data_IF_283836226968
#
_entry.id   IF_283836226968
#
_cell.length_a   1.000
_cell.length_b   1.000
_cell.length_c   1.000
_cell.angle_alpha   90.00
_cell.angle_beta   90.00
_cell.angle_gamma   90.00
#
_symmetry.space_group_name_H-M   'P 1'
#
loop_
_entity.id
_entity.type
_entity.pdbx_description
1 polymer ?
#
# COMPACT_ATOMS: atom_id res chain seq x y z
N UNK A 1 3.87 16.79 22.45
CA UNK A 1 2.30 16.27 21.76
C UNK A 1 1.15 15.76 22.67
N UNK A 2 0.29 16.34 22.37
CA UNK A 2 -0.98 16.14 24.04
C UNK A 2 -1.47 14.59 23.61
N UNK A 3 -1.85 14.32 24.82
CA UNK A 3 -2.45 12.60 24.81
C UNK A 3 -3.16 12.17 23.88
N UNK A 4 -4.17 13.00 23.45
CA UNK A 4 -5.15 13.09 22.55
C UNK A 4 -4.21 12.64 20.94
N UNK A 5 -3.37 13.67 20.87
CA UNK A 5 -2.61 13.13 19.50
C UNK A 5 -1.98 12.21 19.16
N UNK A 6 -0.94 12.11 20.70
CA UNK A 6 -0.54 10.45 20.89
C UNK A 6 -1.88 9.46 20.15
N UNK A 7 -2.51 9.32 20.95
CA UNK A 7 -4.22 8.61 21.03
C UNK A 7 -4.42 8.36 18.95
N UNK A 8 -4.72 9.23 18.42
CA UNK A 8 -4.73 9.46 17.04
C UNK A 8 -3.80 8.85 16.17
N UNK A 9 -2.58 9.15 16.39
CA UNK A 9 -1.16 8.69 15.94
C UNK A 9 -1.58 7.22 16.18
N UNK A 10 -1.40 6.73 17.19
CA UNK A 10 -1.91 5.39 17.50
C UNK A 10 -3.22 4.90 16.89
N UNK A 11 -4.01 5.33 16.37
CA UNK A 11 -5.19 4.51 16.02
C UNK A 11 -4.58 4.45 14.12
N UNK A 12 -4.13 5.44 13.88
CA UNK A 12 -4.10 5.70 12.62
C UNK A 12 -2.73 5.05 12.16
N UNK A 13 -1.70 4.82 13.03
CA UNK A 13 -0.46 3.89 12.89
C UNK A 13 -1.31 2.25 12.85
N UNK A 14 -2.08 2.08 13.47
CA UNK A 14 -2.66 0.42 13.92
C UNK A 14 -3.73 0.07 12.40
N UNK A 15 -4.48 1.43 11.58
CA UNK A 15 -4.98 1.14 10.39
C UNK A 15 -4.03 0.53 9.53
N UNK A 16 -3.17 1.57 9.51
CA UNK A 16 -2.24 1.59 8.33
C UNK A 16 -1.41 0.18 8.36
N UNK A 17 -1.07 -0.31 9.90
CA UNK A 17 -0.56 -1.49 9.74
C UNK A 17 -1.55 -2.95 8.97
N UNK A 18 -2.56 -2.93 10.11
CA UNK A 18 -3.37 -3.90 9.82
C UNK A 18 -4.18 -3.91 8.23
N UNK A 19 -4.16 -2.54 7.57
CA UNK A 19 -4.78 -2.65 6.07
C UNK A 19 -2.91 -3.40 5.24
N UNK A 20 -2.15 -3.34 5.61
CA UNK A 20 -1.26 -3.94 4.57
C UNK A 20 -0.55 -5.07 5.22
N UNK A 21 -1.30 -5.13 6.25
CA UNK A 21 0.01 -6.96 6.81
C UNK A 21 -0.62 -7.94 6.14
N UNK A 22 -2.18 -8.16 6.21
CA UNK A 22 -2.66 -8.61 5.17
C UNK A 22 -1.91 -9.22 3.86
N UNK A 23 -1.65 -8.28 2.78
CA UNK A 23 -1.16 -8.37 1.73
C UNK A 23 0.20 -9.00 1.35
N UNK A 24 0.94 -7.84 2.41
CA UNK A 24 2.38 -9.06 2.53
C UNK A 24 2.48 -10.26 2.75
N UNK A 25 1.38 -10.93 4.14
CA UNK A 25 0.98 -11.61 4.49
C UNK A 25 0.94 -12.61 3.28
N UNK A 26 -0.04 -11.65 2.55
CA UNK A 26 -0.49 -12.89 1.02
C UNK A 26 0.43 -13.52 -0.09
N UNK A 27 1.40 -12.02 -0.23
CA UNK A 27 2.63 -12.47 -1.19
C UNK A 27 3.76 -13.18 -0.16
N UNK A 28 3.69 -13.04 1.02
CA UNK A 28 4.88 -14.40 1.47
C UNK A 28 4.40 -15.08 1.67
N UNK A 29 3.43 -16.16 1.60
CA UNK A 29 2.61 -17.03 1.60
C UNK A 29 2.75 -17.38 -0.26
N UNK A 30 2.63 -16.78 -0.76
CA UNK A 30 2.36 -16.95 -2.05
C UNK A 30 2.67 -18.02 -2.76
N UNK A 31 4.30 -18.42 -2.99
CA UNK A 31 5.21 -19.71 -2.58
C UNK A 31 4.39 -20.81 -2.38
N UNK A 32 3.83 -20.86 -0.91
CA UNK A 32 3.51 -21.89 -0.64
C UNK A 32 2.05 -22.14 -1.09
N UNK A 33 1.28 -21.10 -1.32
CA UNK A 33 -0.52 -21.60 -1.79
C UNK A 33 -0.18 -22.17 -3.27
N UNK A 34 0.89 -21.38 -4.35
CA UNK A 34 0.81 -21.29 -5.62
C UNK A 34 1.43 -21.89 -6.06
N UNK A 35 2.98 -22.66 -5.54
CA UNK A 35 3.62 -23.11 -5.48
C UNK A 35 5.39 -22.62 -6.67
N UNK A 36 6.18 -23.24 -6.73
CA UNK A 36 7.49 -22.31 -6.90
C UNK A 36 7.39 -22.21 -8.92
N UNK A 37 6.41 -23.02 -9.52
CA UNK A 37 6.84 -22.69 -10.94
C UNK A 37 5.83 -21.46 -11.38
N UNK A 38 5.12 -20.79 -10.31
CA UNK A 38 4.25 -19.89 -11.00
C UNK A 38 5.39 -17.97 -10.91
N UNK A 39 5.21 -17.60 -12.04
CA UNK A 39 5.91 -16.07 -11.96
C UNK A 39 5.48 -15.54 -10.37
N UNK A 40 6.52 -14.80 -9.94
CA UNK A 40 5.92 -14.04 -8.82
C UNK A 40 5.03 -13.02 -9.32
N UNK A 41 5.62 -12.27 -10.79
CA UNK A 41 4.76 -11.12 -10.75
C UNK A 41 3.19 -11.10 -11.32
N UNK A 42 2.83 -12.62 -11.59
CA UNK A 42 1.76 -12.71 -12.06
C UNK A 42 0.80 -13.09 -10.66
N UNK A 43 1.34 -13.73 -9.80
CA UNK A 43 0.79 -13.67 -8.16
C UNK A 43 0.67 -12.08 -7.80
N UNK A 44 1.54 -11.18 -8.09
CA UNK A 44 1.19 -9.80 -7.60
C UNK A 44 0.32 -9.00 -8.76
N UNK A 45 0.16 -9.42 -9.99
CA UNK A 45 -0.58 -9.31 -10.94
C UNK A 45 -2.36 -9.66 -9.97
N UNK A 46 -2.51 -10.49 -9.42
CA UNK A 46 -3.67 -11.52 -9.53
C UNK A 46 -4.18 -10.13 -7.93
N UNK A 47 -3.14 -9.90 -7.36
CA UNK A 47 -3.48 -9.36 -6.35
C UNK A 47 -3.90 -7.65 -6.17
N UNK A 48 -2.96 -7.14 -7.29
CA UNK A 48 -2.50 -5.65 -7.29
C UNK A 48 -4.22 -4.99 -8.20
N UNK A 49 -4.75 -6.56 -9.07
CA UNK A 49 -6.05 -5.77 -10.02
C UNK A 49 -7.18 -5.41 -8.96
N UNK A 50 -7.81 -6.76 -8.15
CA UNK A 50 -8.98 -6.30 -7.42
C UNK A 50 -8.68 -4.91 -6.99
N UNK A 51 -7.64 -4.80 -6.14
CA UNK A 51 -7.15 -3.22 -5.39
C UNK A 51 -7.43 -1.96 -5.96
N UNK A 52 -6.94 -2.16 -7.36
CA UNK A 52 -6.93 -0.72 -8.70
C UNK A 52 -8.43 -0.84 -8.92
N UNK A 53 -9.04 -1.73 -9.27
CA UNK A 53 -10.56 -1.49 -9.51
C UNK A 53 -11.74 -1.00 -8.43
N UNK A 54 -11.06 -1.54 -7.66
CA UNK A 54 -12.20 -0.83 -6.01
C UNK A 54 -11.70 0.93 -6.19
N UNK A 55 -9.77 0.96 -5.89
CA UNK A 55 -9.23 2.35 -6.38
C UNK A 55 -10.24 3.47 -7.57
N UNK A 56 -10.39 2.89 -8.91
CA UNK A 56 -10.86 3.21 -9.49
C UNK A 56 -12.49 3.62 -9.57
N UNK A 57 -13.12 2.49 -9.07
CA UNK A 57 -14.24 2.36 -8.94
C UNK A 57 -15.03 3.47 -7.50
N UNK A 58 -14.04 3.87 -6.72
CA UNK A 58 -14.09 4.44 -5.29
C UNK A 58 -14.66 5.56 -5.60
N UNK A 59 -14.23 6.78 -6.49
CA UNK A 59 -14.30 7.96 -6.78
C UNK A 59 -16.08 8.44 -7.33
N UNK A 60 -16.77 7.08 -7.37
CA UNK A 60 -18.17 7.41 -8.00
C UNK A 60 -18.96 7.13 -7.00
N UNK A 61 -18.90 6.42 -5.81
CA UNK A 61 -20.21 6.22 -5.18
C UNK A 61 -19.46 6.32 -3.47
N UNK A 62 -18.62 6.34 -3.41
CA UNK A 62 -17.86 6.81 -1.84
C UNK A 62 -18.34 7.66 -1.32
N UNK A 63 -18.67 8.51 -1.82
CA UNK A 63 -19.25 10.20 -1.14
C UNK A 63 -20.69 9.62 -0.13
N UNK A 64 -21.64 8.50 -1.21
CA UNK A 64 -22.63 8.42 -0.34
C UNK A 64 -22.38 7.26 1.05
N UNK A 65 -21.14 6.75 0.76
CA UNK A 65 -21.04 5.42 1.89
C UNK A 65 -21.14 6.20 2.79
N UNK A 66 -21.61 6.26 4.44
CA UNK A 66 -20.95 6.46 5.96
C UNK A 66 -19.58 5.58 6.25
N UNK A 67 -18.64 6.64 6.61
CA UNK A 67 -17.41 5.71 7.26
C UNK A 67 -17.58 4.06 7.85
N UNK A 68 -18.89 4.14 9.13
CA UNK A 68 -18.92 3.16 9.87
C UNK A 68 -19.26 2.05 8.57
N UNK A 69 -19.84 1.98 7.67
CA UNK A 69 -20.34 1.01 6.78
C UNK A 69 -19.43 0.74 5.76
N UNK A 70 -18.19 1.73 5.80
CA UNK A 70 -17.07 1.32 4.48
C UNK A 70 -16.15 0.19 5.44
N UNK A 71 -16.18 0.64 7.17
CA UNK A 71 -15.71 0.18 8.05
C UNK A 71 -15.77 -1.94 8.02
N UNK A 72 -17.05 -1.77 8.26
CA UNK A 72 -17.87 -3.17 8.51
C UNK A 72 -17.64 -3.75 7.22
N UNK A 73 -17.72 -3.41 5.78
CA UNK A 73 -17.13 -3.54 4.61
C UNK A 73 -15.65 -4.13 4.93
N UNK A 74 -14.66 -3.59 5.11
CA UNK A 74 -13.22 -3.86 5.39
C UNK A 74 -12.92 -4.90 6.18
N UNK A 75 -13.83 -4.88 7.46
CA UNK A 75 -13.85 -6.74 8.07
C UNK A 75 -14.43 -7.72 7.55
N UNK A 76 -15.02 -7.65 7.12
CA UNK A 76 -15.93 -8.54 6.60
C UNK A 76 -15.35 -8.82 5.50
N UNK A 77 -14.82 -8.34 4.10
CA UNK A 77 -13.83 -8.85 3.28
C UNK A 77 -12.70 -9.29 3.50
N UNK A 78 -11.81 -8.94 4.47
CA UNK A 78 -10.67 -9.36 4.87
C UNK A 78 -10.96 -10.87 5.87
N UNK A 79 -11.78 -10.41 6.67
CA UNK A 79 -11.75 -11.90 7.63
C UNK A 79 -12.25 -13.16 6.61
N UNK A 80 -13.53 -12.95 5.11
CA UNK A 80 -13.56 -13.77 4.54
C UNK A 80 -12.46 -13.89 3.67
N UNK A 81 -11.84 -13.07 2.70
CA UNK A 81 -10.41 -13.08 2.23
C UNK A 81 -9.67 -13.70 2.94
N UNK A 82 -8.85 -13.60 4.04
CA UNK A 82 -8.30 -14.39 4.63
C UNK A 82 -8.53 -15.81 5.03
N UNK A 83 -9.35 -16.01 4.95
CA UNK A 83 -10.60 -17.73 5.51
C UNK A 83 -10.50 -18.44 4.28
N UNK A 84 -10.50 -17.99 2.84
CA UNK A 84 -10.92 -18.21 1.59
C UNK A 84 -9.24 -19.10 1.36
N UNK A 85 -8.64 -18.32 1.52
CA UNK A 85 -6.70 -18.16 1.18
C UNK A 85 -6.18 -19.65 1.76
N UNK A 86 -6.94 -19.12 2.88
CA UNK A 86 -6.84 -21.00 4.04
C UNK A 86 -7.08 -22.44 3.50
N UNK A 87 -7.91 -22.46 2.33
CA UNK A 87 -8.49 -23.43 1.53
C UNK A 87 -7.07 -23.81 0.32
N UNK A 88 -7.96 -25.29 -0.08
CA UNK A 88 -6.30 -25.74 -0.47
C UNK A 88 -6.75 -26.00 -2.20
N UNK A 89 -7.81 -25.50 -2.37
CA UNK A 89 -8.34 -25.23 -3.91
C UNK A 89 -8.13 -23.74 -4.48
N UNK A 90 -7.36 -23.71 -5.52
CA UNK A 90 -6.87 -23.24 -6.20
C UNK A 90 -7.83 -21.64 -7.17
N UNK A 91 -9.16 -21.86 -7.02
CA UNK A 91 -10.15 -21.00 -7.34
C UNK A 91 -10.53 -20.65 -6.06
N UNK A 92 -10.59 -21.20 -4.98
CA UNK A 92 -11.24 -20.57 -3.41
C UNK A 92 -10.29 -19.60 -3.09
N UNK A 93 -9.06 -19.82 -3.50
CA UNK A 93 -7.55 -19.01 -2.83
C UNK A 93 -7.71 -17.80 -3.56
N UNK A 94 -7.72 -18.08 -4.65
CA UNK A 94 -7.62 -16.42 -5.56
C UNK A 94 -9.09 -15.71 -5.17
N UNK A 95 -9.70 -16.58 -5.11
CA UNK A 95 -11.39 -15.75 -4.72
C UNK A 95 -10.83 -15.41 -3.15
N UNK A 96 -10.37 -15.79 -2.20
CA UNK A 96 -10.23 -14.86 -1.13
C UNK A 96 -9.15 -14.11 -1.18
N UNK A 97 -7.64 -14.17 -2.25
CA UNK A 97 -7.13 -12.75 -2.56
C UNK A 97 -7.40 -12.14 -3.07
N UNK A 98 -8.48 -11.91 -3.76
CA UNK A 98 -9.31 -10.96 -4.46
C UNK A 98 -10.14 -10.41 -3.07
N UNK A 99 -10.41 -10.99 -2.58
CA UNK A 99 -11.70 -10.51 -1.05
C UNK A 99 -10.51 -9.21 -0.30
N UNK A 100 -9.26 -10.03 -0.07
CA UNK A 100 -7.99 -9.15 0.68
C UNK A 100 -7.49 -7.90 -0.37
N UNK A 101 -7.52 -8.45 -1.29
CA UNK A 101 -7.12 -7.10 -1.98
C UNK A 101 -8.10 -5.89 -2.36
N UNK A 102 -9.41 -6.06 -2.32
CA UNK A 102 -10.32 -5.32 -2.34
C UNK A 102 -10.58 -4.41 -1.22
N UNK A 103 -10.31 -5.19 0.30
CA UNK A 103 -10.83 -4.79 1.50
C UNK A 103 -9.39 -4.17 1.61
N UNK A 104 -8.14 -3.98 1.33
CA UNK A 104 -6.70 -3.29 1.25
C UNK A 104 -6.82 -2.08 0.38
N UNK A 105 -7.40 -2.01 -1.02
CA UNK A 105 -7.65 -1.24 -1.51
C UNK A 105 -8.25 0.05 -1.32
N UNK A 106 -9.87 -0.80 -0.76
CA UNK A 106 -10.76 0.07 -0.13
C UNK A 106 -10.33 0.36 1.31
N UNK A 107 -9.89 0.30 2.19
CA UNK A 107 -9.25 0.51 3.49
C UNK A 107 -8.10 1.25 3.03
N UNK A 108 -7.24 1.95 2.34
CA UNK A 108 -6.46 2.94 2.09
C UNK A 108 -7.42 3.93 1.56
N UNK A 109 -7.94 3.89 1.17
CA UNK A 109 -9.09 5.02 0.34
C UNK A 109 -9.83 5.87 1.83
N UNK A 110 -10.42 4.47 1.88
CA UNK A 110 -11.04 4.84 3.63
C UNK A 110 -10.10 6.16 4.26
N UNK A 111 -9.09 5.44 5.02
CA UNK A 111 -8.47 5.91 5.89
C UNK A 111 -7.52 7.08 5.38
N UNK A 112 -7.15 7.11 4.58
CA UNK A 112 -6.23 8.15 3.76
C UNK A 112 -7.77 9.53 3.40
N UNK A 113 -8.75 8.91 3.19
CA UNK A 113 -10.08 10.28 3.57
C UNK A 113 -10.17 10.73 5.10
N UNK A 114 -10.22 9.83 5.80
CA UNK A 114 -10.44 9.33 7.18
C UNK A 114 -9.33 11.14 7.83
N UNK A 115 -7.74 11.02 7.10
CA UNK A 115 -7.11 11.81 7.49
C UNK A 115 -6.95 13.18 7.59
N UNK A 116 -7.99 13.58 6.46
CA UNK A 116 -8.13 14.92 6.14
C UNK A 116 -9.33 15.92 7.28
N UNK A 117 -9.58 15.24 8.46
CA UNK A 117 -10.31 15.24 9.62
C UNK A 117 -9.39 15.54 10.65
N UNK A 118 -8.08 14.99 10.97
CA UNK A 118 -7.34 14.90 11.79
C UNK A 118 -6.09 15.35 11.46
N UNK A 119 -5.42 15.69 9.70
CA UNK A 119 -4.83 16.64 9.27
C UNK A 119 -3.08 16.00 9.39
N UNK A 120 -2.40 16.31 9.46
CA UNK A 120 -0.61 15.73 9.42
C UNK A 120 -0.56 14.45 10.54
N UNK A 121 -1.40 14.53 11.87
CA UNK A 121 -0.67 13.77 12.86
C UNK A 121 -1.43 11.92 12.57
N UNK A 122 -2.57 12.01 11.57
CA UNK A 122 -3.20 10.67 11.38
C UNK A 122 -3.00 10.23 10.11
N UNK A 123 -2.20 11.32 9.17
CA UNK A 123 -1.30 10.90 7.95
C UNK A 123 -0.19 10.43 8.28
N UNK A 124 0.46 10.86 9.14
CA UNK A 124 1.85 10.62 9.83
C UNK A 124 1.49 9.12 10.95
N UNK A 125 0.72 9.27 10.94
CA UNK A 125 0.23 7.57 12.02
C UNK A 125 -0.11 6.65 10.69
N UNK A 126 -0.97 6.78 10.01
CA UNK A 126 -1.60 6.13 8.81
C UNK A 126 -0.07 5.97 7.98
N UNK A 127 0.36 6.57 6.92
CA UNK A 127 1.95 6.60 6.74
C UNK A 127 2.67 5.33 7.56
N UNK A 128 3.67 5.62 8.58
CA UNK A 128 4.56 4.86 9.54
C UNK A 128 3.98 3.77 9.61
N UNK A 129 2.57 3.01 9.59
CA UNK A 129 1.77 2.51 10.25
C UNK A 129 1.84 1.01 8.88
N UNK A 130 1.50 1.93 7.78
CA UNK A 130 1.80 0.97 6.15
C UNK A 130 2.90 0.78 5.95
N UNK A 131 4.21 1.54 6.44
CA UNK A 131 5.82 0.80 6.03
C UNK A 131 6.14 -0.01 7.06
N UNK A 132 5.24 0.35 8.61
CA UNK A 132 5.78 -1.13 9.55
C UNK A 132 4.65 -2.76 9.13
N UNK A 133 3.99 -2.13 8.26
CA UNK A 133 3.21 -3.77 7.70
C UNK A 133 4.47 -4.49 6.53
N UNK A 134 5.08 -3.97 5.81
CA UNK A 134 6.30 -4.70 5.90
C UNK A 134 6.74 -5.75 6.01
N UNK A 135 7.68 -4.92 7.18
CA UNK A 135 8.69 -5.63 8.30
C UNK A 135 8.18 -6.42 9.26
N UNK A 136 6.50 -6.01 9.36
CA UNK A 136 5.97 -6.87 10.66
C UNK A 136 5.22 -8.28 10.49
N UNK A 137 4.90 -7.91 8.91
CA UNK A 137 4.02 -9.12 8.15
C UNK A 137 5.30 -9.67 7.91
N UNK A 138 6.33 -9.70 7.22
CA UNK A 138 7.25 -10.54 6.34
C UNK A 138 7.57 -11.30 7.72
N UNK A 139 8.06 -10.64 9.03
CA UNK A 139 8.31 -11.08 10.00
C UNK A 139 7.95 -12.03 11.45
N UNK A 140 6.61 -11.71 11.04
CA UNK A 140 5.52 -12.56 11.72
C UNK A 140 4.95 -13.73 11.38
N UNK A 141 4.46 -13.78 10.06
CA UNK A 141 4.55 -14.77 9.25
C UNK A 141 5.94 -15.91 8.95
N UNK A 142 6.81 -15.58 8.81
CA UNK A 142 8.61 -16.04 9.36
C UNK A 142 8.61 -17.10 10.11
N UNK A 143 7.71 -15.94 11.79
CA UNK A 143 8.07 -16.29 13.03
C UNK A 143 7.27 -17.72 13.25
N UNK A 144 6.05 -17.00 12.83
CA UNK A 144 5.28 -18.92 12.69
C UNK A 144 5.20 -19.60 12.04
N UNK A 145 6.00 -19.71 10.98
CA UNK A 145 6.06 -20.52 9.59
C UNK A 145 7.45 -21.52 10.18
N UNK A 146 8.42 -20.82 10.42
CA UNK A 146 9.39 -21.50 9.90
C UNK A 146 10.31 -21.51 11.50
N UNK A 147 10.15 -20.34 12.58
CA UNK A 147 10.59 -20.87 13.73
C UNK A 147 9.95 -21.98 14.72
N UNK A 148 8.21 -21.26 14.67
CA UNK A 148 7.20 -21.92 15.65
C UNK A 148 6.84 -23.25 14.45
N UNK A 149 7.11 -23.12 13.37
CA UNK A 149 6.29 -24.76 12.77
C UNK A 149 4.90 -24.98 12.51
N UNK A 150 4.35 -23.69 12.60
CA UNK A 150 2.33 -23.26 12.50
C UNK A 150 2.36 -23.46 10.99
N UNK A 151 1.60 -24.54 11.04
CA UNK A 151 0.91 -24.90 9.61
C UNK A 151 0.28 -23.59 9.31
N UNK A 152 0.72 -23.25 7.95
CA UNK A 152 0.37 -21.93 7.08
C UNK A 152 -1.11 -22.03 6.91
N UNK A 153 -1.70 -22.81 7.18
CA UNK A 153 -3.41 -22.50 7.28
C UNK A 153 -3.86 -22.28 8.54
N UNK A 154 -2.93 -21.89 9.37
CA UNK A 154 -3.52 -21.91 10.76
C UNK A 154 -3.21 -20.55 10.75
N UNK A 155 -2.00 -20.37 10.36
CA UNK A 155 -1.23 -18.85 10.43
C UNK A 155 -2.06 -18.19 9.36
N UNK A 156 -2.40 -18.42 8.02
CA UNK A 156 -3.35 -17.93 7.69
C UNK A 156 -4.80 -17.54 8.67
N UNK A 157 -5.27 -18.58 9.36
CA UNK A 157 -6.56 -17.93 10.04
C UNK A 157 -5.93 -17.16 11.12
N UNK A 158 -4.85 -16.97 11.91
CA UNK A 158 -4.67 -16.39 12.87
C UNK A 158 -4.62 -14.81 12.50
N UNK A 159 -4.02 -14.21 11.39
CA UNK A 159 -4.36 -13.13 10.88
C UNK A 159 -5.43 -12.95 10.31
N UNK A 160 -6.96 -13.60 9.91
CA UNK A 160 -8.14 -13.30 9.78
C UNK A 160 -8.43 -12.78 11.18
N UNK A 161 -7.98 -12.64 12.20
CA UNK A 161 -8.18 -11.67 13.54
C UNK A 161 -7.64 -10.35 13.46
N UNK A 162 -6.94 -9.97 12.54
CA UNK A 162 -6.20 -8.19 12.35
C UNK A 162 -7.44 -7.50 12.46
N UNK A 163 -8.11 -7.58 11.06
CA UNK A 163 -8.91 -6.70 10.45
C UNK A 163 -10.31 -6.37 11.85
N UNK A 164 -10.06 -6.92 13.02
CA UNK A 164 -11.58 -6.41 14.19
C UNK A 164 -10.57 -5.81 14.46
N UNK A 165 -9.49 -4.82 14.45
CA UNK A 165 -8.52 -3.94 14.95
C UNK A 165 -9.37 -2.34 14.14
N UNK A 166 -10.35 -2.78 13.08
CA UNK A 166 -10.49 -1.47 12.93
C UNK A 166 -11.81 -1.27 13.37
N UNK A 167 -12.20 -1.91 14.44
CA UNK A 167 -13.29 -1.46 15.18
C UNK A 167 -12.96 -0.24 16.60
N UNK A 168 -11.38 -0.13 16.40
CA UNK A 168 -10.97 0.79 17.27
C UNK A 168 -11.50 2.25 16.14
N UNK A 169 -11.84 2.26 15.43
CA UNK A 169 -12.43 3.33 14.61
C UNK A 169 -14.10 3.85 15.42
N UNK A 170 -14.25 2.90 15.66
CA UNK A 170 -15.54 3.45 16.62
C UNK A 170 -15.59 4.33 17.73
N UNK A 171 -14.52 4.05 18.57
CA UNK A 171 -13.65 4.65 19.83
C UNK A 171 -13.22 5.98 19.57
N UNK A 172 -12.29 5.95 18.15
CA UNK A 172 -12.14 7.45 17.28
C UNK A 172 -13.30 8.37 17.36
N UNK A 173 -14.20 8.06 16.80
CA UNK A 173 -15.66 8.41 16.43
C UNK A 173 -16.30 8.68 17.65
N UNK A 174 -16.35 8.10 18.71
CA UNK A 174 -17.14 8.58 19.68
C UNK A 174 -16.40 9.70 20.75
N UNK A 175 -15.50 9.55 20.96
CA UNK A 175 -14.29 10.89 21.18
C UNK A 175 -14.81 12.47 20.46
N UNK A 176 -14.84 11.96 19.20
CA UNK A 176 -14.58 13.22 18.26
C UNK A 176 -16.16 13.97 18.64
N UNK A 177 -17.41 12.92 17.78
CA UNK A 177 -18.31 13.33 18.74
C UNK A 177 -18.93 13.89 20.11
N UNK A 178 -18.09 13.72 21.02
CA UNK A 178 -18.58 14.37 22.09
C UNK A 178 -17.64 15.42 22.56
N UNK A 179 -16.45 16.16 21.52
CA UNK A 179 -15.92 17.05 21.24
C UNK A 179 -17.35 18.68 20.54
N UNK A 180 -17.82 17.66 19.37
CA UNK A 180 -18.37 18.36 18.45
C UNK A 180 -19.68 18.84 19.53
N UNK A 181 -19.99 17.91 20.34
CA UNK A 181 -21.58 18.01 20.90
C UNK A 181 -21.13 19.36 22.16
N UNK A 182 -19.43 18.82 22.97
CA UNK A 182 -19.44 20.07 23.35
C UNK A 182 -19.06 21.28 23.53
N UNK A 183 -18.81 21.65 22.29
CA UNK A 183 -18.64 22.90 21.46
C UNK A 183 -20.08 23.60 21.14
N UNK A 184 -20.95 22.36 21.11
CA UNK A 184 -22.53 22.82 20.51
C UNK A 184 -23.27 23.46 21.40
N UNK A 185 -22.93 22.26 22.65
CA UNK A 185 -23.46 22.95 24.09
C UNK A 185 -23.24 24.42 24.47
N UNK A 186 -21.90 24.21 24.10
CA UNK A 186 -21.37 25.78 24.92
C UNK A 186 -21.86 27.06 23.68
N UNK A 187 -22.27 26.42 22.70
CA UNK A 187 -22.85 27.77 21.62
C UNK A 187 -24.62 27.66 22.08
N UNK A 188 -25.02 26.56 22.20
CA UNK A 188 -26.82 26.56 22.63
C UNK A 188 -26.81 27.14 24.03
N UNK A 189 -26.21 27.67 24.94
CA UNK A 189 -26.18 28.03 25.89
C UNK A 189 -25.72 30.01 25.51
N UNK A 190 -25.64 30.28 24.15
CA UNK A 190 -25.98 31.65 23.79
C UNK A 190 -26.70 31.93 22.81
N UNK A 191 -27.93 30.84 22.17
CA UNK A 191 -28.44 31.22 21.22
C UNK A 191 -29.82 30.64 21.92
N UNK A 192 -30.69 30.97 23.35
CA UNK A 192 -32.01 30.51 23.38
C UNK A 192 -32.99 31.74 22.66
N UNK A 193 -33.28 32.01 21.85
CA UNK A 193 -34.73 32.55 20.86
C UNK A 193 -34.78 32.54 19.32
N UNK A 194 -35.61 31.84 19.07
CA UNK A 194 -36.30 31.94 17.82
C UNK A 194 -35.96 30.35 16.53
N UNK A 195 -37.02 29.37 16.98
CA UNK A 195 -37.57 28.17 16.16
C UNK A 195 -38.27 28.96 14.86
N UNK A 196 -37.96 28.41 14.36
CA UNK A 196 -38.98 28.32 12.97
C UNK A 196 -38.77 26.63 12.66
N UNK A 197 -40.30 26.40 12.23
CA UNK A 197 -40.20 24.99 11.51
C UNK A 197 -39.86 24.40 10.04
N UNK A 198 -38.71 24.17 9.16
CA UNK A 198 -39.49 23.87 7.95
C UNK A 198 -39.87 22.47 7.97
N UNK A 199 -40.92 22.69 6.66
CA UNK A 199 -41.57 21.12 6.04
C UNK A 199 -40.45 20.69 4.91
N UNK A 200 -40.88 19.52 5.37
CA UNK A 200 -40.02 18.32 4.60
C UNK A 200 -40.98 17.57 3.36
N UNK A 201 -40.79 18.76 1.82
CA UNK A 201 -41.29 18.28 1.13
C UNK A 201 -40.47 16.98 0.24
N UNK A 202 -41.17 15.54 0.23
CA UNK A 202 -40.83 14.77 -0.37
C UNK A 202 -40.91 14.75 -1.77
N UNK A 203 -40.03 14.44 -2.83
CA UNK A 203 -40.64 14.33 -3.70
C UNK A 203 -39.87 13.42 -4.84
N UNK A 204 -40.93 12.70 -5.25
CA UNK A 204 -40.63 11.49 -6.48
C UNK A 204 -39.56 11.90 -7.59
N UNK A 205 -38.68 11.28 -7.42
CA UNK A 205 -37.87 11.42 -8.68
C UNK A 205 -37.77 10.43 -9.70
N UNK A 206 -38.20 11.17 -11.07
CA UNK A 206 -38.89 9.89 -11.97
C UNK A 206 -36.76 9.89 -12.60
N UNK A 207 -36.91 8.39 -12.86
CA UNK A 207 -35.94 7.55 -13.38
C UNK A 207 -34.82 8.16 -14.92
N UNK A 208 -35.33 9.01 -15.28
CA UNK A 208 -34.89 10.37 -16.27
C UNK A 208 -34.06 10.75 -15.16
N UNK A 209 -34.59 11.72 -14.24
CA UNK A 209 -33.83 12.73 -13.86
C UNK A 209 -32.50 12.09 -12.94
N UNK A 210 -32.70 11.09 -12.73
CA UNK A 210 -31.60 10.37 -12.11
C UNK A 210 -30.72 10.06 -12.99
N UNK A 211 -30.55 9.62 -13.88
CA UNK A 211 -29.40 9.42 -14.92
C UNK A 211 -28.98 10.41 -15.50
N UNK A 212 -29.39 11.50 -15.94
CA UNK A 212 -29.00 12.97 -16.01
C UNK A 212 -27.88 13.24 -14.74
N UNK A 213 -28.29 13.36 -13.30
CA UNK A 213 -27.65 13.60 -12.29
C UNK A 213 -26.70 12.62 -11.84
N UNK A 214 -26.40 11.44 -12.72
CA UNK A 214 -25.80 10.05 -12.37
C UNK A 214 -24.54 10.83 -13.58
N UNK A 215 -25.06 10.98 -14.49
CA UNK A 215 -24.06 11.67 -15.74
C UNK A 215 -23.77 12.97 -15.23
N UNK A 216 -24.12 13.72 -14.78
CA UNK A 216 -23.33 15.00 -14.15
C UNK A 216 -22.24 14.65 -13.18
N UNK A 217 -22.66 13.86 -12.39
CA UNK A 217 -21.61 13.41 -11.34
C UNK A 217 -20.64 12.78 -11.30
N UNK A 218 -20.47 11.46 -12.54
CA UNK A 218 -19.68 11.49 -13.46
C UNK A 218 -18.39 11.89 -13.96
N UNK A 219 -19.18 13.01 -15.03
CA UNK A 219 -18.58 14.09 -15.47
C UNK A 219 -17.63 15.09 -14.47
N UNK A 220 -18.74 15.52 -13.45
CA UNK A 220 -17.68 15.97 -12.17
C UNK A 220 -16.45 15.84 -11.95
N UNK A 221 -16.44 14.05 -11.14
CA UNK A 221 -15.92 13.59 -10.68
C UNK A 221 -14.71 13.36 -11.62
N UNK A 222 -14.64 13.08 -13.05
CA UNK A 222 -13.43 12.63 -13.96
C UNK A 222 -13.27 14.25 -14.28
N UNK A 223 -13.62 15.33 -13.69
CA UNK A 223 -13.17 17.10 -14.04
C UNK A 223 -12.17 17.21 -12.58
N UNK A 224 -12.91 16.56 -11.67
CA UNK A 224 -12.00 16.13 -10.50
C UNK A 224 -10.81 15.58 -10.33
N UNK A 225 -10.40 14.95 -10.87
CA UNK A 225 -9.87 13.54 -11.19
C UNK A 225 -8.47 13.94 -11.76
N UNK A 226 -8.77 14.65 -13.10
CA UNK A 226 -7.90 15.48 -13.71
C UNK A 226 -7.23 16.60 -13.47
N UNK A 227 -7.38 17.41 -12.55
CA UNK A 227 -6.93 17.96 -11.46
C UNK A 227 -5.43 17.77 -11.05
N UNK A 228 -5.81 16.21 -10.18
CA UNK A 228 -4.41 15.59 -9.66
C UNK A 228 -3.74 14.85 -10.30
N UNK A 229 -3.69 14.62 -11.54
CA UNK A 229 -3.75 13.69 -12.56
C UNK A 229 -1.92 14.02 -12.56
N UNK A 230 -1.67 15.33 -13.45
CA UNK A 230 -0.33 15.85 -13.17
C UNK A 230 0.43 16.09 -12.47
N UNK A 231 -0.02 17.07 -11.10
CA UNK A 231 0.75 17.47 -10.03
C UNK A 231 1.11 16.21 -8.92
N UNK A 232 0.35 15.10 -8.83
CA UNK A 232 0.47 14.10 -7.73
C UNK A 232 0.69 12.60 -8.17
N UNK A 233 -0.45 12.49 -9.28
CA UNK A 233 -0.65 10.92 -9.65
C UNK A 233 0.31 9.89 -10.63
N UNK A 234 0.36 11.08 -11.54
CA UNK A 234 1.96 10.80 -12.45
C UNK A 234 3.42 10.30 -11.63
N UNK A 235 3.44 11.31 -10.88
CA UNK A 235 4.93 11.04 -10.45
C UNK A 235 4.79 10.17 -9.25
N UNK A 236 3.67 10.41 -8.91
CA UNK A 236 3.64 8.82 -7.91
C UNK A 236 3.25 7.71 -8.36
N UNK A 237 2.60 7.25 -9.72
CA UNK A 237 2.79 6.19 -10.72
C UNK A 237 4.20 5.96 -10.94
N UNK A 238 4.87 7.00 -11.39
CA UNK A 238 6.30 6.54 -12.13
C UNK A 238 7.00 6.00 -10.66
N UNK A 239 7.14 6.77 -9.80
CA UNK A 239 8.02 6.25 -8.59
C UNK A 239 7.60 4.68 -8.11
N UNK A 240 6.14 4.50 -8.01
CA UNK A 240 5.72 3.23 -7.39
C UNK A 240 6.04 2.16 -9.02
N UNK A 241 5.51 2.87 -10.29
CA UNK A 241 5.87 1.71 -11.42
C UNK A 241 7.50 1.29 -11.51
N UNK A 242 8.72 2.26 -10.85
CA UNK A 242 10.45 1.94 -10.87
C UNK A 242 10.50 0.73 -9.95
N UNK A 243 9.92 1.24 -8.66
CA UNK A 243 10.04 0.56 -7.63
C UNK A 243 10.12 -0.60 -7.81
N UNK A 244 8.37 -1.52 -8.20
CA UNK A 244 8.25 -2.50 -8.39
C UNK A 244 8.90 -3.12 -9.40
N UNK A 245 9.14 -2.73 -10.34
CA UNK A 245 9.69 -3.04 -11.58
C UNK A 245 11.66 -3.54 -10.87
N UNK A 246 11.80 -2.66 -10.28
CA UNK A 246 13.22 -3.39 -9.26
C UNK A 246 12.98 -4.22 -8.69
N UNK A 247 12.09 -4.34 -7.60
CA UNK A 247 11.66 -5.33 -6.27
C UNK A 247 11.10 -6.87 -7.36
N UNK A 248 10.60 -6.66 -8.55
CA UNK A 248 9.71 -7.63 -9.01
C UNK A 248 10.24 -8.52 -9.79
N UNK A 249 10.96 -7.33 -10.95
CA UNK A 249 11.80 -7.96 -12.27
C UNK A 249 13.14 -8.02 -12.33
N UNK A 250 14.14 -7.35 -11.36
CA UNK A 250 15.37 -6.56 -11.47
C UNK A 250 15.98 -7.95 -9.83
N UNK A 251 15.18 -7.49 -9.12
CA UNK A 251 16.21 -7.99 -7.60
C UNK A 251 16.37 -9.21 -7.81
N UNK A 252 15.21 -10.39 -8.47
CA UNK A 252 15.41 -11.40 -8.45
C UNK A 252 16.72 -12.29 -9.20
N UNK A 253 17.40 -11.04 -10.46
CA UNK A 253 18.78 -11.23 -11.04
C UNK A 253 19.77 -10.54 -10.38
N UNK A 254 19.55 -10.03 -9.38
CA UNK A 254 21.18 -9.09 -8.96
C UNK A 254 21.41 -10.07 -7.51
N UNK A 255 22.01 -11.06 -8.24
CA UNK A 255 22.42 -12.51 -7.71
C UNK A 255 24.34 -12.37 -7.17
N UNK A 256 24.69 -12.84 -6.41
CA UNK A 256 25.88 -13.08 -6.31
C UNK A 256 26.70 -14.46 -6.03
N UNK A 257 27.92 -15.04 -6.32
CA UNK A 257 28.03 -16.22 -6.06
C UNK A 257 28.23 -16.90 -4.29
N UNK A 258 27.67 -17.91 -4.33
CA UNK A 258 27.65 -18.08 -2.84
C UNK A 258 28.98 -18.92 -2.55
N UNK A 259 29.17 -19.94 -3.28
CA UNK A 259 30.00 -21.31 -2.80
C UNK A 259 31.23 -21.05 -4.01
N UNK A 260 32.01 -19.83 -3.82
CA UNK A 260 32.98 -19.80 -5.31
C UNK A 260 34.81 -18.94 -4.45
N UNK A 261 35.49 -19.89 -4.05
CA UNK A 261 36.92 -18.92 -3.64
C UNK A 261 37.02 -18.30 -2.61
N UNK A 262 38.29 -18.03 -2.52
CA UNK A 262 38.67 -17.23 -1.05
C UNK A 262 37.95 -16.07 -0.97
N UNK A 263 37.28 -15.41 -1.54
CA UNK A 263 36.75 -14.05 -2.16
C UNK A 263 35.33 -14.14 -1.11
N UNK A 264 34.95 -14.89 -0.63
CA UNK A 264 33.45 -15.05 0.15
C UNK A 264 33.60 -14.36 1.03
N UNK A 265 34.88 -13.70 1.78
CA UNK A 265 34.87 -12.95 2.59
C UNK A 265 34.08 -11.05 2.38
N UNK A 266 33.81 -10.82 1.52
CA UNK A 266 32.91 -10.08 1.27
C UNK A 266 31.78 -10.38 1.48
N UNK A 267 30.86 -11.30 1.47
CA UNK A 267 29.81 -12.09 1.35
C UNK A 267 29.28 -11.98 3.13
N UNK A 268 28.06 -10.94 3.45
CA UNK A 268 27.56 -11.19 4.09
C UNK A 268 27.14 -12.34 5.11
N UNK A 269 27.67 -12.72 6.38
CA UNK A 269 27.51 -14.29 7.05
C UNK A 269 26.24 -14.78 6.94
N UNK A 270 24.90 -14.12 6.72
CA UNK A 270 23.87 -14.61 6.56
C UNK A 270 23.11 -15.10 5.07
N UNK A 271 23.90 -15.02 3.94
CA UNK A 271 24.09 -15.78 2.50
C UNK A 271 24.25 -17.11 2.60
N UNK A 272 23.45 -17.65 2.86
CA UNK A 272 23.61 -19.53 2.89
C UNK A 272 22.88 -20.06 1.49
N UNK A 273 21.69 -19.78 1.18
CA UNK A 273 21.01 -19.78 -0.29
C UNK A 273 20.65 -18.22 -1.12
N UNK A 274 20.63 -18.77 -2.11
CA UNK A 274 20.35 -17.42 -3.24
C UNK A 274 18.89 -16.92 -2.48
N UNK A 275 17.91 -17.59 -2.12
CA UNK A 275 16.83 -16.89 -1.45
C UNK A 275 17.05 -16.30 -0.10
N UNK A 276 18.10 -16.41 0.31
CA UNK A 276 18.55 -15.03 1.58
C UNK A 276 18.90 -13.96 0.73
N UNK A 277 19.20 -13.31 -0.04
CA UNK A 277 19.78 -12.59 -1.01
C UNK A 277 18.07 -11.97 -1.19
N UNK A 278 17.56 -12.46 -1.91
CA UNK A 278 16.09 -12.00 -1.94
C UNK A 278 15.45 -11.45 -1.03
N UNK A 279 15.50 -12.29 0.10
CA UNK A 279 14.68 -12.23 1.56
C UNK A 279 15.71 -10.76 2.03
N UNK A 280 16.73 -10.79 2.07
CA UNK A 280 17.46 -9.48 2.57
C UNK A 280 16.95 -8.38 2.10
N UNK A 281 17.46 -8.39 0.20
CA UNK A 281 16.70 -6.78 -0.57
C UNK A 281 15.40 -6.62 0.14
N UNK A 282 14.26 -7.34 0.27
CA UNK A 282 12.89 -7.03 0.41
C UNK A 282 12.89 -6.53 1.89
N UNK A 283 13.68 -7.00 2.96
CA UNK A 283 14.34 -6.36 4.16
C UNK A 283 14.44 -5.35 4.75
N UNK A 284 15.35 -4.97 3.49
CA UNK A 284 15.78 -3.57 3.42
C UNK A 284 15.85 -2.55 2.90
N UNK A 285 14.79 -2.85 1.12
CA UNK A 285 13.67 -2.37 0.88
C UNK A 285 12.50 -1.89 1.79
N UNK A 286 11.78 -2.70 2.88
CA UNK A 286 10.86 -2.23 3.73
C UNK A 286 11.76 -1.43 5.23
N UNK A 287 12.40 -1.55 5.30
CA UNK A 287 13.20 -0.41 6.17
C UNK A 287 13.56 0.66 6.04
N UNK A 288 13.64 1.20 4.57
CA UNK A 288 13.95 2.07 4.08
C UNK A 288 12.74 2.63 3.80
N UNK A 289 11.63 2.25 3.27
CA UNK A 289 10.00 2.48 3.21
C UNK A 289 9.43 2.90 4.72
N UNK A 290 9.93 2.22 5.70
CA UNK A 290 9.47 2.53 6.85
C UNK A 290 10.26 3.78 7.86
N UNK A 291 11.29 4.07 7.59
CA UNK A 291 12.31 5.25 7.52
C UNK A 291 11.35 6.24 7.19
N UNK A 292 11.36 6.06 5.63
CA UNK A 292 11.01 7.11 5.01
C UNK A 292 9.48 8.05 5.51
N UNK A 293 8.79 7.14 5.79
CA UNK A 293 7.28 6.98 5.83
C UNK A 293 7.50 7.68 7.22
N UNK A 294 7.99 7.39 8.44
CA UNK A 294 8.07 7.44 9.82
C UNK A 294 8.41 8.92 10.06
N UNK A 295 9.73 9.59 9.16
CA UNK A 295 10.41 10.54 8.88
C UNK A 295 10.01 11.61 8.20
N UNK A 296 9.02 11.39 7.23
CA UNK A 296 8.64 11.74 6.09
C UNK A 296 8.33 13.69 6.74
N UNK A 297 7.42 13.66 7.47
CA UNK A 297 6.85 15.11 8.43
C UNK A 297 8.53 16.21 8.54
N UNK A 298 9.62 15.51 8.31
CA UNK A 298 11.16 16.12 8.82
C UNK A 298 11.55 17.01 7.35
N UNK A 299 11.05 15.80 6.51
CA UNK A 299 11.64 16.07 5.23
C UNK A 299 10.70 16.20 4.07
N UNK A 300 10.33 17.75 4.31
CA UNK A 300 9.24 17.66 3.27
C UNK A 300 9.81 18.29 1.35
N UNK A 301 9.28 17.64 0.80
CA UNK A 301 9.50 17.78 -0.86
C UNK A 301 8.32 18.04 -1.39
N UNK A 302 7.99 19.00 -2.28
CA UNK A 302 7.03 19.96 -3.16
C UNK A 302 6.85 19.52 -4.26
N UNK A 303 8.38 18.99 -4.55
CA UNK A 303 8.58 18.80 -5.80
C UNK A 303 8.90 17.51 -6.01
N UNK A 304 7.51 16.28 -6.37
CA UNK A 304 7.34 14.77 -6.69
C UNK A 304 8.25 14.51 -7.54
N UNK A 305 8.39 15.33 -9.10
CA UNK A 305 9.01 14.57 -9.84
C UNK A 305 10.54 14.33 -10.13
N UNK A 306 10.98 15.36 -8.98
CA UNK A 306 12.67 14.46 -8.34
C UNK A 306 12.55 13.58 -7.68
N UNK A 307 11.58 12.73 -7.39
CA UNK A 307 11.66 11.88 -6.51
C UNK A 307 11.24 10.54 -7.55
N UNK A 308 10.36 11.04 -8.66
CA UNK A 308 10.22 10.18 -9.80
C UNK A 308 11.72 9.72 -10.78
N UNK A 309 12.22 11.05 -11.01
CA UNK A 309 13.78 10.93 -11.11
C UNK A 309 14.61 10.22 -10.85
N UNK A 310 14.81 10.52 -9.52
CA UNK A 310 15.89 9.55 -8.66
C UNK A 310 15.68 8.28 -8.88
N UNK A 311 14.15 8.32 -8.83
CA UNK A 311 13.69 6.59 -8.84
C UNK A 311 14.29 6.10 -10.53
N UNK A 312 13.89 6.53 -11.04
CA UNK A 312 14.21 6.12 -12.52
C UNK A 312 15.78 5.76 -12.62
N UNK A 313 16.34 6.97 -12.27
CA UNK A 313 17.98 6.92 -12.14
C UNK A 313 18.45 5.25 -11.64
N UNK A 314 17.71 4.70 -10.35
CA UNK A 314 17.90 3.70 -9.68
C UNK A 314 17.55 2.48 -10.19
N UNK A 315 16.29 2.40 -11.26
CA UNK A 315 16.18 1.44 -11.95
C UNK A 315 16.64 1.17 -13.26
N UNK A 316 17.55 2.35 -13.09
CA UNK A 316 18.72 2.10 -14.62
C UNK A 316 19.60 1.41 -14.03
N UNK A 317 20.34 2.08 -12.79
CA UNK A 317 21.42 1.40 -11.97
C UNK A 317 21.56 -0.14 -11.94
N UNK A 318 20.16 -0.10 -11.53
CA UNK A 318 19.66 -1.97 -10.89
C UNK A 318 20.18 -3.11 -12.09
N UNK A 319 19.26 -2.29 -13.27
CA UNK A 319 19.16 -2.94 -14.97
C UNK A 319 20.78 -3.16 -15.28
N UNK A 320 21.57 -2.13 -15.17
CA UNK A 320 23.01 -2.03 -15.77
C UNK A 320 23.39 -2.96 -14.85
N UNK A 321 23.31 -2.96 -13.59
CA UNK A 321 24.37 -4.03 -12.54
C UNK A 321 24.16 -5.29 -12.86
N UNK A 322 22.40 -5.43 -13.06
CA UNK A 322 21.73 -7.24 -13.46
C UNK A 322 22.56 -7.43 -14.84
N UNK A 323 22.50 -6.87 -15.77
CA UNK A 323 22.65 -6.93 -17.23
C UNK A 323 24.52 -7.19 -17.25
N UNK A 324 25.07 -6.17 -16.97
CA UNK A 324 26.72 -6.16 -17.20
C UNK A 324 27.60 -6.28 -15.96
N UNK A 325 26.79 -7.08 -14.92
CA UNK A 325 27.44 -7.29 -13.12
C UNK A 325 28.72 -6.39 -12.98
N UNK A 326 28.12 -4.94 -12.83
CA UNK A 326 29.10 -3.76 -12.90
C UNK A 326 29.78 -4.01 -11.38
N UNK A 327 29.33 -3.92 -10.01
CA UNK A 327 29.77 -4.22 -8.81
C UNK A 327 29.49 -5.43 -8.76
N UNK A 328 31.17 -6.14 -8.21
CA UNK A 328 30.83 -7.66 -7.64
C UNK A 328 31.00 -7.68 -6.27
N UNK A 329 30.69 -6.54 -5.50
CA UNK A 329 30.07 -6.30 -3.78
C UNK A 329 28.69 -6.36 -3.80
N UNK A 330 28.30 -7.02 -2.50
CA UNK A 330 26.57 -7.32 -2.96
C UNK A 330 26.33 -6.03 -1.45
N UNK A 331 27.31 -5.12 -0.97
CA UNK A 331 27.14 -4.01 0.01
C UNK A 331 26.29 -2.76 -0.72
N UNK A 332 27.15 -2.69 -1.95
CA UNK A 332 26.63 -1.77 -3.11
C UNK A 332 24.87 -2.23 -3.42
N UNK A 333 24.60 -2.62 -3.82
CA UNK A 333 23.16 -3.23 -3.97
C UNK A 333 22.49 -3.39 -3.03
N UNK A 334 22.70 -3.63 -1.96
CA UNK A 334 22.04 -3.22 -0.51
C UNK A 334 21.73 -1.90 -0.27
N UNK A 335 22.71 -1.67 -0.06
CA UNK A 335 22.42 0.34 0.08
C UNK A 335 21.62 1.05 -1.23
N UNK A 336 22.13 0.64 -2.47
CA UNK A 336 20.95 0.97 -3.76
C UNK A 336 19.44 0.50 -3.23
N UNK A 337 18.89 -0.74 -3.10
CA UNK A 337 17.38 -1.23 -2.68
C UNK A 337 17.28 -0.52 -1.13
N UNK A 338 18.09 -0.18 -0.09
CA UNK A 338 17.48 0.69 0.78
C UNK A 338 16.92 1.77 0.56
N UNK A 339 17.83 2.63 -0.39
CA UNK A 339 17.96 3.80 -1.08
C UNK A 339 16.46 3.82 -1.77
N UNK A 340 16.07 2.95 -2.64
CA UNK A 340 15.05 2.36 -3.28
C UNK A 340 13.93 2.67 -2.42
N UNK A 341 14.05 1.78 -1.12
CA UNK A 341 12.95 1.65 -0.55
C UNK A 341 12.04 3.04 0.12
N UNK A 342 13.60 3.76 0.49
CA UNK A 342 13.78 5.34 1.33
C UNK A 342 12.60 6.50 0.15
N UNK A 343 13.09 6.11 -1.47
CA UNK A 343 12.46 7.38 -2.04
C UNK A 343 10.99 6.60 -2.32
N UNK A 344 10.57 5.19 -2.34
CA UNK A 344 9.13 4.71 -2.18
C UNK A 344 8.15 5.61 -1.37
N UNK A 345 9.12 5.43 -0.14
CA UNK A 345 7.67 5.78 0.89
C UNK A 345 8.14 7.18 1.05
N UNK A 346 9.27 8.23 1.20
CA UNK A 346 9.17 9.68 0.90
C UNK A 346 8.47 9.77 -0.04
N UNK A 347 8.40 9.62 -1.29
CA UNK A 347 6.95 9.88 -2.19
C UNK A 347 5.63 10.04 -1.94
N UNK A 348 5.63 8.80 -1.22
CA UNK A 348 3.98 8.23 -0.70
C UNK A 348 3.83 9.37 0.21
N UNK A 349 4.72 9.92 1.13
CA UNK A 349 4.28 10.46 2.46
C UNK A 349 3.95 11.89 2.00
N UNK A 350 5.35 12.49 1.04
CA UNK A 350 5.08 14.20 0.63
C UNK A 350 3.79 13.87 -0.50
N UNK A 351 3.41 13.30 -1.17
CA UNK A 351 2.29 13.11 -2.09
C UNK A 351 1.05 13.71 -1.16
N UNK A 352 0.22 13.09 -0.23
CA UNK A 352 -0.73 12.98 0.38
C UNK A 352 -0.18 14.43 1.66
N UNK A 353 0.98 14.77 2.04
CA UNK A 353 1.73 15.71 2.49
C UNK A 353 1.03 17.45 1.92
N UNK A 354 1.36 16.59 0.62
CA UNK A 354 0.95 18.18 -0.28
C UNK A 354 -0.60 18.05 -0.70
N UNK A 355 -1.04 17.28 -0.86
CA UNK A 355 -2.61 17.24 -0.75
C UNK A 355 -3.00 18.18 -0.11
N UNK A 356 -2.96 17.68 1.23
CA UNK A 356 -3.08 17.86 2.53
C UNK A 356 -3.03 20.02 2.99
N UNK A 357 -1.85 20.42 2.28
CA UNK A 357 -1.39 21.65 2.28
C UNK A 357 -1.99 21.93 1.43
N UNK A 358 -2.05 22.26 -0.36
CA UNK A 358 -2.35 22.69 -1.20
C UNK A 358 -3.60 22.72 -1.60
N UNK A 359 -4.22 21.81 -1.13
CA UNK A 359 -6.32 21.27 -1.81
C UNK A 359 -6.98 22.21 -0.79
N UNK A 360 -8.08 22.49 -1.57
CA UNK A 360 -9.16 23.22 -1.08
C UNK A 360 -9.57 22.07 -0.06
N UNK A 361 -10.03 22.46 1.08
CA UNK A 361 -10.60 22.25 2.25
C UNK A 361 -11.62 21.11 1.61
N UNK A 362 -12.69 21.37 1.23
CA UNK A 362 -13.96 20.41 0.71
C UNK A 362 -13.37 19.75 -0.52
N UNK A 363 -11.96 20.05 -1.42
CA UNK A 363 -11.74 18.90 -2.29
C UNK A 363 -10.81 17.87 -1.45
N UNK A 364 -9.75 17.93 -0.07
CA UNK A 364 -9.11 17.26 -0.14
C UNK A 364 -9.48 16.01 0.70
N UNK A 365 -10.46 15.44 0.91
CA UNK A 365 -11.12 14.47 1.52
C UNK A 365 -11.19 13.54 0.04
N UNK A 366 -11.57 14.52 -1.00
CA UNK A 366 -11.96 13.22 -2.46
C UNK A 366 -10.23 13.08 -2.62
N UNK A 367 -9.27 14.41 -3.01
CA UNK A 367 -8.54 14.03 -3.30
C UNK A 367 -7.32 13.12 -2.70
N UNK A 368 -7.20 13.41 -1.63
CA UNK A 368 -6.91 12.14 -0.84
C UNK A 368 -7.17 10.33 -1.30
N UNK A 369 -8.81 10.54 -1.66
CA UNK A 369 -8.57 9.26 -1.60
C UNK A 369 -8.42 9.12 -2.84
N UNK A 370 -8.91 9.69 -4.33
CA UNK A 370 -8.99 9.82 -5.52
C UNK A 370 -7.01 9.30 -5.91
N UNK A 371 -6.03 10.01 -5.50
CA UNK A 371 -4.63 9.75 -5.89
C UNK A 371 -3.84 8.69 -5.50
N UNK A 372 -5.23 8.04 -4.48
CA UNK A 372 -3.91 6.22 -3.81
C UNK A 372 -4.59 5.80 -5.41
N UNK A 373 -4.85 6.21 -6.42
CA UNK A 373 -5.22 5.27 -7.52
C UNK A 373 -4.45 4.87 -8.33
N UNK A 374 -3.03 5.92 -8.40
CA UNK A 374 -1.99 6.19 -8.73
C UNK A 374 -0.75 5.32 -8.59
N UNK A 375 -0.96 4.99 -7.16
CA UNK A 375 0.05 3.61 -6.37
C UNK A 375 -0.03 2.26 -6.89
N UNK A 376 -1.56 1.91 -7.33
CA UNK A 376 -1.67 0.56 -7.44
C UNK A 376 -2.15 0.75 -9.00
N UNK A 377 -1.87 1.74 -9.77
CA UNK A 377 -1.74 2.09 -10.91
C UNK A 377 -0.44 1.49 -11.54
N UNK A 378 0.49 2.62 -10.90
CA UNK A 378 2.11 1.89 -10.74
C UNK A 378 2.65 0.65 -11.07
N UNK A 379 2.08 0.02 -9.28
CA UNK A 379 2.19 -1.29 -9.80
C UNK A 379 1.77 -2.33 -10.50
N UNK A 380 0.51 -2.01 -11.16
CA UNK A 380 -0.33 -3.10 -11.85
C UNK A 380 0.71 -3.06 -13.34
N UNK A 381 1.00 -1.81 -13.53
CA UNK A 381 2.18 -1.58 -14.95
C UNK A 381 3.54 -2.17 -14.52
N UNK A 382 4.09 -2.25 -13.64
CA UNK A 382 5.01 -2.86 -13.06
C UNK A 382 5.05 -4.39 -13.01
N UNK A 383 3.96 -4.73 -12.99
CA UNK A 383 3.63 -6.12 -12.66
C UNK A 383 3.28 -6.47 -14.10
N UNK A 384 2.57 -5.99 -15.01
CA UNK A 384 2.60 -6.37 -16.76
C UNK A 384 4.26 -6.04 -16.68
N UNK A 385 4.56 -5.43 -16.59
CA UNK A 385 6.10 -5.33 -17.51
C UNK A 385 7.34 -5.99 -17.44
N UNK A 386 6.96 -6.94 -16.08
CA UNK A 386 7.78 -7.53 -14.59
C UNK A 386 7.57 -8.83 -15.69
N UNK A 387 6.36 -9.02 -16.35
CA UNK A 387 6.05 -10.67 -16.99
C UNK A 387 7.29 -10.55 -17.72
N UNK A 388 7.61 -9.67 -18.59
CA UNK A 388 8.87 -9.60 -19.72
C UNK A 388 10.33 -9.58 -19.00
N UNK A 389 10.09 -8.42 -18.37
CA UNK A 389 11.75 -8.04 -18.08
C UNK A 389 12.82 -9.17 -17.25
N UNK A 390 11.69 -9.94 -16.62
CA UNK A 390 12.52 -10.97 -15.43
C UNK A 390 12.96 -12.13 -16.28
N UNK A 391 12.23 -12.78 -17.33
CA UNK A 391 13.04 -14.25 -18.05
C UNK A 391 13.98 -13.24 -18.81
N UNK A 392 14.29 -12.04 -19.29
CA UNK A 392 14.71 -11.50 -20.35
C UNK A 392 16.15 -11.57 -19.60
N UNK A 393 16.26 -10.97 -18.70
CA UNK A 393 17.10 -11.05 -18.12
C UNK A 393 17.89 -11.89 -17.39
N UNK A 394 17.21 -12.88 -16.62
CA UNK A 394 17.82 -14.30 -16.40
C UNK A 394 18.10 -15.09 -17.74
N UNK A 395 17.57 -15.35 -18.90
CA UNK A 395 17.92 -15.44 -20.10
C UNK A 395 19.22 -15.24 -20.51
N UNK A 396 19.22 -13.68 -20.60
CA UNK A 396 20.76 -12.87 -20.32
C UNK A 396 21.87 -13.54 -19.79
N UNK A 397 21.57 -13.61 -18.39
CA UNK A 397 22.72 -14.04 -17.15
C UNK A 397 22.67 -15.95 -17.73
N UNK A 398 22.12 -16.36 -18.42
CA UNK A 398 22.55 -17.62 -18.06
C UNK A 398 23.16 -17.75 -19.66
N UNK A 399 22.74 -17.20 -20.57
CA UNK A 399 24.15 -17.05 -21.49
C UNK A 399 25.55 -16.73 -21.45
N UNK A 400 25.57 -15.65 -20.05
CA UNK A 400 26.82 -15.36 -19.94
C UNK A 400 27.29 -15.95 -18.61
N UNK A 401 26.90 -17.03 -18.57
CA UNK A 401 27.57 -17.90 -17.27
C UNK A 401 27.59 -17.82 -16.28
N UNK A 402 26.34 -17.06 -15.69
CA UNK A 402 25.56 -16.44 -14.41
C UNK A 402 24.31 -17.47 -13.89
N UNK A 403 24.12 -18.49 -13.99
CA UNK A 403 22.89 -19.38 -13.95
C UNK A 403 22.13 -19.26 -12.81
N UNK A 404 22.50 -18.35 -11.96
CA UNK A 404 22.43 -18.21 -10.87
C UNK A 404 20.69 -18.01 -10.32
N UNK A 405 20.00 -17.35 -11.41
CA UNK A 405 17.97 -17.41 -11.42
C UNK A 405 17.45 -17.83 -11.25
N UNK A 406 18.07 -19.62 -11.42
CA UNK A 406 17.41 -20.51 -11.99
C UNK A 406 17.81 -21.58 -10.29
N UNK A 407 19.27 -21.10 -9.39
CA UNK A 407 19.60 -21.61 -8.45
C UNK A 407 18.76 -21.42 -7.63
N UNK A 408 18.18 -22.34 -6.24
CA UNK A 408 17.67 -22.04 -4.80
C UNK A 408 18.59 -21.63 -4.04
#
# INVERSE_FOLDING_TARGET
>A
MSDKSHQIYCYFWLFGLINNVLYVVILSAAVDIVGPTLPKSLVLLADIFPSLAIKLCSPFFIDRIKYSYRIWSLITMSCLGMFLVSFKNLFVCLLGISFASISSGFGEVTFLQLTHYYKQISLNGWSSGTGGAGILGGASYMFLTSIFKVPVKLTLLIFSLLPFAFLFYFKLESNDTNLTFQSLQQIDEAEDDQLVPFPVAFTHTNASQSLYSTRQHILQTVKRLRRLVFPYMVPLTTVYLFEYLINQAVAPTLLFPINGDERSKSMPFFFHKYRDIYVTYGTLYQLGVFISRSFGHLIRMRSLYILAFLQGVNLCITVLQSWFYVTRSPWAVMILIFYEGFLGGASYVNTFLNILEQEDPDETEFAMGAVSIADSFGVFLAALLGLGLEPKLCRHQIADDRPWCRME
#
